data_IF_652703007667
#
_entry.id   IF_652703007667
#
_cell.length_a   1.000
_cell.length_b   1.000
_cell.length_c   1.000
_cell.angle_alpha   90.00
_cell.angle_beta   90.00
_cell.angle_gamma   90.00
#
_symmetry.space_group_name_H-M   'P 1'
#
loop_
_entity.id
_entity.type
_entity.pdbx_description
1 polymer ?
#
# COMPACT_ATOMS: atom_id res chain seq x y z
N UNK A 1 3.99 4.24 1.19
CA UNK A 1 4.45 5.25 0.30
C UNK A 1 5.67 5.53 0.72
N UNK A 2 6.79 5.58 -0.32
CA UNK A 2 8.37 6.19 -0.11
C UNK A 2 8.81 6.43 -1.53
N UNK A 3 9.59 7.93 -1.32
CA UNK A 3 10.30 7.80 -2.41
C UNK A 3 11.78 6.81 -2.46
N UNK A 4 11.70 6.06 -3.48
CA UNK A 4 12.74 5.09 -3.74
C UNK A 4 13.92 5.70 -4.78
N UNK A 5 15.39 5.61 -4.73
CA UNK A 5 16.23 5.84 -5.63
C UNK A 5 16.36 5.10 -6.41
N UNK A 6 16.35 5.62 -8.05
CA UNK A 6 16.36 5.43 -9.19
C UNK A 6 17.16 4.46 -9.26
N UNK A 7 16.67 2.61 -9.61
CA UNK A 7 17.69 2.24 -10.02
C UNK A 7 17.46 0.76 -11.07
N UNK A 8 18.31 0.16 -11.79
CA UNK A 8 17.80 -0.56 -12.48
C UNK A 8 16.19 -1.99 -12.26
N UNK A 9 16.54 -2.23 -10.73
CA UNK A 9 15.38 -2.88 -9.73
C UNK A 9 14.19 -2.20 -10.02
N UNK A 10 14.06 -1.16 -9.41
CA UNK A 10 13.09 -0.27 -9.42
C UNK A 10 12.36 -0.17 -10.62
N UNK A 11 13.05 0.23 -12.08
CA UNK A 11 12.53 0.62 -13.54
C UNK A 11 12.41 -0.69 -13.62
N UNK A 12 12.61 -1.77 -13.29
CA UNK A 12 11.83 -3.33 -14.01
C UNK A 12 10.44 -3.28 -13.55
N UNK A 13 10.58 -2.86 -12.15
CA UNK A 13 9.23 -3.36 -10.83
C UNK A 13 8.06 -2.50 -11.53
N UNK A 14 8.53 -0.93 -11.96
CA UNK A 14 7.43 0.16 -12.64
C UNK A 14 6.80 -0.32 -13.81
N UNK A 15 7.68 -0.70 -14.70
CA UNK A 15 7.47 -1.48 -15.60
C UNK A 15 6.45 -2.84 -15.39
N UNK A 16 6.84 -3.51 -14.51
CA UNK A 16 5.78 -4.84 -14.90
C UNK A 16 4.56 -3.85 -14.01
N UNK A 17 4.49 -3.19 -13.58
CA UNK A 17 3.44 -2.19 -13.02
C UNK A 17 2.39 -1.59 -14.08
N UNK A 18 2.87 -1.38 -15.19
CA UNK A 18 2.37 -0.54 -16.74
C UNK A 18 3.01 0.48 -16.86
N UNK A 19 3.78 1.30 -15.77
CA UNK A 19 4.26 2.20 -15.99
C UNK A 19 5.49 2.58 -17.41
N UNK A 20 5.51 3.37 -17.73
CA UNK A 20 6.39 3.10 -19.32
C UNK A 20 7.17 4.70 -19.01
N UNK A 21 7.00 5.77 -18.39
CA UNK A 21 7.71 6.93 -18.25
C UNK A 21 7.73 7.16 -16.80
N UNK A 22 9.14 8.02 -16.95
CA UNK A 22 9.23 8.44 -15.46
C UNK A 22 9.59 10.27 -15.93
N UNK A 23 8.61 11.46 -15.07
CA UNK A 23 8.69 12.81 -15.18
C UNK A 23 8.50 13.37 -14.03
N UNK A 24 9.09 14.73 -14.20
CA UNK A 24 9.91 15.65 -13.24
C UNK A 24 9.44 17.29 -13.78
N UNK A 25 9.37 17.82 -12.58
CA UNK A 25 8.66 19.56 -12.87
C UNK A 25 10.25 20.02 -13.99
N UNK A 26 10.21 21.03 -14.54
CA UNK A 26 11.24 21.66 -15.59
C UNK A 26 12.39 22.75 -14.21
N UNK A 27 11.94 22.59 -13.64
CA UNK A 27 12.84 23.49 -12.08
C UNK A 27 13.38 22.42 -11.15
N UNK A 28 14.64 21.86 -11.70
CA UNK A 28 15.26 21.21 -10.16
C UNK A 28 16.19 22.22 -9.96
N UNK A 29 16.18 21.99 -8.62
CA UNK A 29 17.14 22.92 -7.90
C UNK A 29 18.62 22.01 -7.83
N UNK A 30 18.60 20.93 -7.75
CA UNK A 30 19.46 19.70 -7.98
C UNK A 30 18.82 18.51 -8.89
N UNK A 31 19.90 18.79 -10.05
CA UNK A 31 19.79 17.73 -10.71
C UNK A 31 20.27 16.21 -10.34
N UNK A 32 21.26 15.94 -9.52
CA UNK A 32 21.24 14.91 -8.53
C UNK A 32 20.39 14.30 -7.57
N UNK A 33 19.13 14.99 -7.10
CA UNK A 33 18.36 15.08 -6.37
C UNK A 33 16.68 15.02 -7.13
N UNK A 34 16.59 14.45 -8.24
CA UNK A 34 15.46 14.59 -9.24
C UNK A 34 14.45 13.66 -8.15
N UNK A 35 13.16 14.33 -7.69
CA UNK A 35 12.00 13.64 -7.63
C UNK A 35 10.79 13.16 -9.04
N UNK A 36 11.24 11.90 -9.25
CA UNK A 36 10.44 11.48 -10.24
C UNK A 36 9.22 10.89 -10.28
N UNK A 37 8.29 11.08 -10.94
CA UNK A 37 6.54 10.65 -10.84
C UNK A 37 6.49 9.68 -12.08
N UNK A 38 6.34 8.46 -12.08
CA UNK A 38 5.96 7.25 -12.88
C UNK A 38 4.69 7.51 -13.27
N UNK A 39 4.68 7.32 -14.71
CA UNK A 39 2.88 7.32 -15.51
C UNK A 39 3.58 6.42 -16.51
N UNK A 40 1.80 6.32 -16.98
CA UNK A 40 1.35 5.51 -17.97
C UNK A 40 1.02 5.98 -19.34
N UNK A 41 1.68 6.00 -20.47
CA UNK A 41 1.45 6.97 -21.92
C UNK A 41 1.46 5.82 -23.06
N UNK A 42 0.54 5.49 -23.58
CA UNK A 42 -0.07 4.73 -25.11
C UNK A 42 1.47 4.71 -25.82
N UNK A 43 1.29 5.97 -26.14
CA UNK A 43 2.24 5.86 -27.46
C UNK A 43 3.60 7.15 -27.16
N UNK A 44 4.47 6.41 -26.21
CA UNK A 44 5.49 7.51 -25.73
C UNK A 44 6.35 8.66 -27.13
N UNK A 45 7.04 8.03 -28.43
CA UNK A 45 7.34 8.82 -29.11
C UNK A 45 6.61 10.07 -29.65
N UNK A 46 5.24 9.80 -29.62
CA UNK A 46 3.72 10.64 -30.26
C UNK A 46 3.33 11.84 -28.74
N UNK A 47 3.60 11.14 -27.76
CA UNK A 47 2.99 12.02 -26.66
C UNK A 47 4.46 12.85 -26.21
N UNK A 48 5.70 12.16 -26.20
CA UNK A 48 6.94 13.29 -26.63
C UNK A 48 6.97 14.31 -27.22
N UNK A 49 6.26 14.20 -28.44
CA UNK A 49 6.40 15.07 -29.85
C UNK A 49 5.47 15.80 -28.99
N UNK A 50 4.37 15.33 -28.85
CA UNK A 50 2.72 16.78 -28.66
C UNK A 50 3.54 17.83 -27.42
N UNK A 51 4.39 16.89 -26.49
CA UNK A 51 5.20 18.00 -25.64
C UNK A 51 6.16 19.20 -26.12
N UNK A 52 6.55 19.26 -27.62
CA UNK A 52 7.72 19.78 -27.61
C UNK A 52 6.98 20.92 -28.83
N UNK A 53 5.61 20.16 -28.98
CA UNK A 53 4.66 21.04 -29.72
C UNK A 53 3.65 22.28 -29.42
N UNK A 54 3.98 22.72 -27.98
CA UNK A 54 3.03 23.33 -27.10
C UNK A 54 4.27 24.31 -27.03
N UNK A 55 3.56 25.80 -26.94
CA UNK A 55 4.51 27.22 -26.95
C UNK A 55 5.38 27.03 -25.15
N UNK A 56 5.41 26.13 -24.68
CA UNK A 56 5.57 26.57 -22.77
C UNK A 56 7.43 26.30 -23.36
N UNK A 57 7.58 27.13 -22.20
CA UNK A 57 9.44 27.27 -22.27
C UNK A 57 10.08 26.83 -21.31
N UNK A 58 8.93 25.86 -20.23
CA UNK A 58 9.18 25.07 -19.07
C UNK A 58 8.64 23.59 -19.79
N UNK A 59 10.00 22.44 -19.69
CA UNK A 59 10.04 21.45 -20.85
C UNK A 59 10.53 20.30 -18.99
N UNK A 60 9.61 19.57 -19.08
CA UNK A 60 9.90 18.85 -18.07
C UNK A 60 10.70 17.73 -18.29
N UNK A 61 11.20 17.43 -17.15
CA UNK A 61 12.61 15.93 -17.20
C UNK A 61 11.88 14.81 -17.58
N UNK A 62 12.45 14.03 -18.47
CA UNK A 62 11.36 12.50 -18.75
C UNK A 62 12.42 11.51 -19.20
N UNK A 63 12.65 10.57 -18.57
CA UNK A 63 13.10 9.39 -19.00
C UNK A 63 12.13 8.23 -19.29
N UNK A 64 12.58 7.63 -20.29
CA UNK A 64 11.88 6.38 -20.71
C UNK A 64 12.31 5.51 -20.08
N UNK A 65 11.60 4.32 -19.75
CA UNK A 65 11.86 3.63 -18.66
C UNK A 65 12.20 2.40 -18.80
N UNK A 66 11.60 1.96 -20.35
CA UNK A 66 12.09 1.02 -21.08
C UNK A 66 13.73 1.49 -22.01
N UNK A 67 14.64 2.55 -22.00
CA UNK A 67 15.38 2.95 -22.58
C UNK A 67 16.06 3.10 -21.85
N UNK A 68 15.83 3.77 -20.57
CA UNK A 68 17.07 3.76 -19.41
C UNK A 68 17.14 2.28 -18.85
N UNK A 69 16.40 1.26 -19.40
CA UNK A 69 17.39 -0.37 -18.84
C UNK A 69 17.81 -0.37 -19.77
N UNK A 70 17.59 -0.61 -20.89
CA UNK A 70 18.48 -0.56 -22.59
C UNK A 70 20.02 -0.51 -22.43
N UNK A 71 19.84 1.17 -21.99
CA UNK A 71 20.61 1.54 -22.32
C UNK A 71 21.91 3.07 -21.30
N UNK A 72 21.23 2.82 -20.47
CA UNK A 72 21.87 3.90 -19.42
C UNK A 72 22.28 2.96 -18.18
N UNK A 73 23.60 3.43 -17.95
CA UNK A 73 24.24 2.72 -16.92
C UNK A 73 24.18 2.82 -15.07
N UNK A 74 23.91 1.97 -14.21
CA UNK A 74 24.01 1.79 -13.13
C UNK A 74 24.14 3.43 -12.26
N UNK A 75 24.99 3.73 -12.06
CA UNK A 75 25.99 4.72 -11.60
C UNK A 75 25.49 5.89 -12.39
N UNK A 76 24.62 6.37 -13.56
CA UNK A 76 24.10 7.43 -14.04
C UNK A 76 22.96 7.81 -14.10
N UNK A 77 22.14 6.31 -13.01
CA UNK A 77 20.86 6.85 -12.79
C UNK A 77 20.43 7.84 -11.28
N UNK A 78 19.80 8.76 -11.30
CA UNK A 78 20.07 9.77 -10.38
C UNK A 78 18.64 10.31 -9.87
N UNK A 79 18.52 10.57 -8.42
CA UNK A 79 17.16 11.23 -7.86
C UNK A 79 16.26 10.07 -7.60
N UNK A 80 15.23 9.92 -6.80
CA UNK A 80 13.88 9.17 -6.09
C UNK A 80 13.06 9.02 -7.06
N UNK A 81 12.24 8.45 -7.25
CA UNK A 81 11.05 8.10 -7.67
C UNK A 81 9.69 7.73 -6.85
N UNK A 82 8.84 8.31 -6.55
CA UNK A 82 7.57 8.38 -5.97
C UNK A 82 7.31 6.61 -6.45
N UNK A 83 7.21 5.78 -5.62
CA UNK A 83 6.94 4.35 -5.44
C UNK A 83 5.58 4.30 -5.03
N UNK A 84 4.30 4.08 -5.36
CA UNK A 84 3.56 3.32 -4.57
C UNK A 84 3.42 2.12 -4.77
N UNK A 85 4.51 1.17 -3.83
CA UNK A 85 4.65 0.05 -3.96
C UNK A 85 3.38 -0.81 -2.99
N UNK A 86 2.26 -0.81 -3.46
CA UNK A 86 0.96 -0.59 -2.88
C UNK A 86 0.44 -2.18 -2.20
N UNK A 87 1.45 -3.04 -2.19
CA UNK A 87 1.34 -4.12 -1.27
C UNK A 87 2.14 -4.99 -0.54
N UNK A 88 2.62 -5.10 0.61
CA UNK A 88 3.61 -5.73 1.28
C UNK A 88 3.40 -6.87 1.02
N UNK A 89 4.38 -7.96 0.87
CA UNK A 89 4.46 -9.24 0.82
C UNK A 89 4.75 -9.83 2.47
N UNK A 90 4.45 -11.05 2.46
CA UNK A 90 4.97 -11.65 3.52
C UNK A 90 6.15 -11.45 3.77
N UNK A 91 7.31 -11.46 3.13
CA UNK A 91 8.78 -11.24 3.44
C UNK A 91 9.02 -9.53 3.92
N UNK A 92 8.33 -8.61 2.97
CA UNK A 92 8.67 -7.46 3.96
C UNK A 92 7.47 -7.19 5.16
N UNK A 93 6.85 -8.25 5.62
CA UNK A 93 5.95 -8.30 6.84
C UNK A 93 6.99 -8.79 7.77
N UNK A 94 8.09 -9.83 7.57
CA UNK A 94 8.43 -10.46 8.51
C UNK A 94 10.53 -9.57 9.24
N UNK A 95 10.39 -8.45 7.78
CA UNK A 95 11.57 -7.98 7.48
C UNK A 95 11.30 -7.15 8.69
N UNK A 96 10.15 -6.33 8.60
CA UNK A 96 9.49 -5.09 9.52
C UNK A 96 9.38 -5.33 11.04
N UNK A 97 8.35 -6.80 10.72
CA UNK A 97 7.43 -6.82 12.44
C UNK A 97 8.19 -8.00 12.57
N UNK A 98 8.67 -9.08 12.03
CA UNK A 98 9.07 -10.40 12.28
C UNK A 98 8.15 -10.87 12.26
N UNK A 99 8.00 -12.35 13.57
CA UNK A 99 7.41 -13.32 13.75
C UNK A 99 5.83 -12.89 13.67
N UNK A 100 5.74 -11.81 13.72
CA UNK A 100 4.33 -11.31 13.97
C UNK A 100 3.71 -10.99 13.00
N UNK A 101 4.63 -10.18 12.20
CA UNK A 101 4.21 -9.64 10.58
C UNK A 101 3.81 -10.67 9.66
N UNK A 102 4.59 -11.79 9.86
CA UNK A 102 4.36 -13.43 9.23
C UNK A 102 2.78 -13.97 10.33
N UNK A 103 2.83 -13.96 11.13
CA UNK A 103 1.10 -14.35 11.90
C UNK A 103 -0.01 -13.69 11.53
N UNK A 104 0.42 -12.04 10.98
CA UNK A 104 -0.85 -11.03 10.73
C UNK A 104 -1.14 -11.49 9.43
N UNK A 105 0.10 -11.70 8.60
CA UNK A 105 -0.27 -11.77 6.72
C UNK A 105 -1.05 -13.57 6.27
N UNK A 106 -0.62 -14.58 7.33
CA UNK A 106 -1.00 -15.48 7.11
C UNK A 106 -2.61 -15.86 7.77
N UNK A 107 -3.01 -15.35 9.01
CA UNK A 107 -4.16 -14.84 9.31
C UNK A 107 -4.86 -14.56 8.30
N UNK A 108 -4.90 -13.22 7.42
CA UNK A 108 -5.48 -12.20 6.20
C UNK A 108 -5.70 -13.46 5.10
N UNK A 109 -4.92 -14.21 4.95
CA UNK A 109 -4.86 -15.13 3.69
C UNK A 109 -5.90 -16.11 4.00
N UNK A 110 -5.01 -17.01 5.22
CA UNK A 110 -6.83 -18.01 5.83
C UNK A 110 -7.78 -17.57 6.05
N UNK A 111 -8.22 -16.12 6.22
CA UNK A 111 -9.83 -15.77 6.30
C UNK A 111 -9.91 -15.41 5.35
N UNK A 112 -9.44 -14.79 4.12
CA UNK A 112 -9.80 -14.57 2.68
C UNK A 112 -9.71 -16.12 2.35
N UNK A 113 -9.54 -16.88 2.12
CA UNK A 113 -9.54 -18.15 1.37
C UNK A 113 -9.96 -19.02 1.94
N UNK A 114 -10.24 -19.03 3.10
CA UNK A 114 -10.78 -20.74 4.33
C UNK A 114 -9.64 -21.51 4.53
N UNK A 115 -8.10 -21.32 3.71
CA UNK A 115 -7.33 -22.44 3.40
C UNK A 115 -6.77 -22.07 5.18
N UNK A 116 -6.59 -22.71 6.24
CA UNK A 116 -6.75 -22.51 7.43
C UNK A 116 -5.21 -23.35 8.00
N UNK A 117 -4.72 -24.36 6.37
CA UNK A 117 -3.56 -25.48 7.26
C UNK A 117 -2.38 -24.56 6.88
N UNK A 118 -1.66 -23.22 6.34
CA UNK A 118 -0.49 -22.96 7.02
C UNK A 118 -0.66 -21.98 7.92
N UNK A 119 -1.53 -21.13 8.29
CA UNK A 119 -1.73 -20.59 9.50
C UNK A 119 -1.38 -21.66 10.79
N UNK A 120 -2.50 -22.83 10.51
CA UNK A 120 -2.50 -23.34 11.72
C UNK A 120 -1.31 -23.93 12.20
N UNK A 121 -0.62 -24.65 10.93
CA UNK A 121 1.13 -25.14 11.22
C UNK A 121 2.07 -24.24 11.27
N UNK A 122 1.57 -22.41 11.29
CA UNK A 122 2.67 -21.78 11.91
C UNK A 122 2.63 -21.41 13.39
N UNK A 123 1.10 -21.56 13.69
CA UNK A 123 0.68 -21.03 14.97
C UNK A 123 0.95 -22.18 16.32
N UNK A 124 0.93 -23.37 15.47
CA UNK A 124 1.27 -24.38 16.32
C UNK A 124 2.78 -24.57 16.49
N UNK A 125 3.23 -23.82 15.60
CA UNK A 125 5.28 -23.67 15.94
C UNK A 125 5.65 -22.51 16.60
N UNK A 126 5.37 -21.21 16.32
CA UNK A 126 5.54 -20.00 16.47
C UNK A 126 5.27 -19.87 18.10
N UNK A 127 3.27 -20.10 17.87
CA UNK A 127 2.73 -19.17 19.10
C UNK A 127 2.06 -20.90 19.69
N UNK A 128 2.53 -21.57 20.32
CA UNK A 128 1.73 -23.12 20.88
C UNK A 128 0.98 -22.72 21.69
N UNK A 129 1.19 -21.99 22.78
CA UNK A 129 0.35 -21.49 23.80
C UNK A 129 -0.85 -20.84 23.59
N UNK A 130 -1.02 -20.09 22.21
CA UNK A 130 -2.16 -19.07 21.78
C UNK A 130 -2.74 -19.75 20.53
N UNK A 131 -1.97 -21.31 20.03
CA UNK A 131 -2.22 -21.34 18.84
C UNK A 131 -3.62 -21.50 18.31
N UNK A 132 -4.59 -22.37 19.37
CA UNK A 132 -6.28 -22.61 19.35
C UNK A 132 -6.66 -21.47 19.96
N UNK A 133 -6.86 -20.47 20.43
CA UNK A 133 -7.61 -19.51 20.65
C UNK A 133 -6.98 -18.52 19.58
N UNK A 134 -6.10 -18.29 19.07
CA UNK A 134 -5.90 -17.44 17.81
C UNK A 134 -6.30 -18.01 16.56
N UNK A 135 -6.19 -19.77 16.03
CA UNK A 135 -7.00 -20.26 14.69
C UNK A 135 -8.52 -19.59 15.13
N UNK A 136 -9.04 -19.88 16.40
CA UNK A 136 -10.41 -20.07 16.53
C UNK A 136 -11.10 -18.28 16.65
N UNK A 137 -10.30 -17.64 16.60
CA UNK A 137 -11.02 -16.07 16.74
C UNK A 137 -10.77 -15.66 15.17
N UNK A 138 -9.86 -16.18 14.72
CA UNK A 138 -9.39 -16.03 12.69
C UNK A 138 -10.59 -16.99 11.86
N UNK A 139 -10.74 -17.60 12.66
CA UNK A 139 -12.16 -18.67 12.30
C UNK A 139 -13.79 -17.99 12.19
N UNK A 140 -13.74 -16.96 13.54
CA UNK A 140 -14.94 -16.41 13.76
C UNK A 140 -15.09 -15.04 13.22
N UNK A 141 -13.62 -14.32 12.72
CA UNK A 141 -13.35 -13.33 11.79
C UNK A 141 -13.87 -13.65 10.08
N UNK A 142 -13.66 -14.69 9.88
CA UNK A 142 -14.00 -14.88 8.42
C UNK A 142 -15.06 -15.04 8.56
N UNK A 143 -15.86 -15.92 9.54
CA UNK A 143 -17.69 -16.08 9.41
C UNK A 143 -17.94 -14.81 9.38
N UNK A 144 -17.54 -14.23 9.50
CA UNK A 144 -18.58 -12.31 10.04
C UNK A 144 -18.12 -11.45 8.77
N UNK A 145 -16.39 -11.60 8.56
CA UNK A 145 -16.21 -11.44 6.93
C UNK A 145 -16.69 -10.36 6.27
N UNK A 146 -17.05 -9.06 6.14
CA UNK A 146 -17.72 -8.17 4.59
C UNK A 146 -17.39 -7.47 3.71
N UNK A 147 -17.39 -8.27 2.84
CA UNK A 147 -16.80 -7.26 1.43
C UNK A 147 -17.43 -6.29 0.93
N UNK A 148 -16.53 -5.39 0.87
CA UNK A 148 -17.29 -3.50 0.52
C UNK A 148 -17.14 -3.37 -0.65
N UNK A 149 -17.52 -2.54 -1.45
CA UNK A 149 -17.01 -1.70 -2.52
C UNK A 149 -16.84 -0.37 -1.69
N UNK A 150 -15.92 0.59 -2.14
CA UNK A 150 -15.42 2.09 -1.59
C UNK A 150 -16.42 2.38 -1.41
N UNK A 151 -17.77 2.63 -2.12
CA UNK A 151 -19.18 3.49 -1.81
C UNK A 151 -19.61 2.71 -0.76
N UNK A 152 -19.98 1.46 -0.53
CA UNK A 152 -20.53 0.65 0.63
C UNK A 152 -19.59 1.28 1.80
N UNK A 153 -18.80 1.45 1.61
CA UNK A 153 -17.51 1.48 3.04
C UNK A 153 -17.68 3.13 3.39
N UNK A 154 -17.71 3.76 2.30
CA UNK A 154 -18.03 4.62 3.08
C UNK A 154 -19.72 5.23 3.43
N UNK A 155 -21.05 4.74 3.13
CA UNK A 155 -22.05 4.19 3.95
C UNK A 155 -22.14 3.82 5.11
N UNK A 156 -21.33 2.77 5.34
CA UNK A 156 -21.06 2.00 6.12
C UNK A 156 -20.26 2.85 7.47
N UNK A 157 -19.48 3.61 7.27
CA UNK A 157 -18.62 4.52 7.89
C UNK A 157 -19.78 5.85 8.46
N UNK A 158 -20.31 6.23 7.52
CA UNK A 158 -21.10 7.56 7.87
C UNK A 158 -22.19 6.72 8.88
N UNK A 159 -23.09 5.72 8.55
CA UNK A 159 -23.81 4.89 9.42
C UNK A 159 -23.61 5.08 10.54
N UNK A 160 -22.49 4.53 10.80
CA UNK A 160 -21.91 3.92 12.29
C UNK A 160 -21.10 5.06 12.58
N UNK A 161 -21.00 6.15 12.53
CA UNK A 161 -20.20 7.24 12.93
C UNK A 161 -18.78 7.00 13.69
N UNK A 162 -18.18 6.13 12.33
CA UNK A 162 -17.02 6.01 12.52
C UNK A 162 -15.88 7.07 12.70
N UNK A 163 -15.31 7.09 13.45
CA UNK A 163 -14.31 8.16 13.71
C UNK A 163 -12.49 8.23 13.73
N UNK A 164 -12.47 6.67 13.56
CA UNK A 164 -11.39 6.19 13.60
C UNK A 164 -11.49 4.65 12.91
N UNK A 165 -10.61 4.37 11.89
CA UNK A 165 -10.63 3.07 11.51
C UNK A 165 -9.05 2.65 11.81
N UNK A 166 -9.22 0.83 12.30
CA UNK A 166 -7.78 0.30 12.51
C UNK A 166 -7.63 -1.02 11.20
N UNK A 167 -6.33 -0.37 10.34
CA UNK A 167 -6.50 -1.88 9.36
C UNK A 167 -5.51 -2.68 10.11
N UNK A 168 -5.61 -3.55 10.53
CA UNK A 168 -4.57 -5.37 10.96
C UNK A 168 -3.57 -5.23 10.34
N UNK A 169 -3.23 -4.61 8.81
CA UNK A 169 -1.99 -4.83 8.18
C UNK A 169 -2.21 -3.44 7.52
N UNK A 170 -0.57 -3.32 7.08
CA UNK A 170 -0.89 -2.06 6.02
C UNK A 170 -1.61 -1.48 5.61
N UNK A 171 -3.06 -0.35 5.28
CA UNK A 171 -3.81 0.17 5.10
C UNK A 171 -4.22 0.55 3.63
N UNK A 172 -2.91 0.26 2.50
CA UNK A 172 -2.91 0.28 1.20
C UNK A 172 -2.50 -0.80 0.78
N UNK A 173 -2.84 -2.46 1.32
CA UNK A 173 -3.10 -3.53 1.02
C UNK A 173 -4.08 -3.88 0.65
N UNK A 174 -4.63 -4.26 -0.23
CA UNK A 174 -6.06 -5.02 -0.53
C UNK A 174 -6.00 -5.64 -0.11
N UNK A 175 -5.61 -6.27 1.08
CA UNK A 175 -5.53 -7.76 1.69
C UNK A 175 -5.83 -7.58 3.34
N UNK A 176 -5.87 -6.43 3.74
CA UNK A 176 -6.08 -5.50 5.02
C UNK A 176 -7.45 -5.93 5.35
N UNK A 177 -7.99 -6.58 6.65
CA UNK A 177 -9.15 -6.33 7.23
C UNK A 177 -9.50 -5.24 8.12
N UNK A 178 -10.19 -4.39 8.12
CA UNK A 178 -11.16 -2.81 8.34
C UNK A 178 -11.71 -3.00 9.55
N UNK A 179 -11.60 -2.51 10.81
CA UNK A 179 -12.44 -2.11 11.60
C UNK A 179 -12.68 -0.73 11.96
N UNK A 180 -14.05 -0.10 12.46
CA UNK A 180 -14.40 0.49 12.79
C UNK A 180 -14.38 0.33 14.39
N UNK A 181 -13.81 1.96 15.05
CA UNK A 181 -14.32 2.51 15.80
C UNK A 181 -14.53 3.95 15.98
N UNK A 182 -15.53 4.07 17.47
CA UNK A 182 -16.36 5.10 17.39
C UNK A 182 -15.29 5.80 19.36
N UNK A 183 -14.48 6.55 18.37
CA UNK A 183 -13.53 7.30 20.23
C UNK A 183 -13.91 9.03 20.28
N UNK A 184 -13.26 9.45 21.35
CA UNK A 184 -13.87 10.44 21.58
C UNK A 184 -12.85 11.26 21.43
N UNK A 185 -12.60 12.43 20.50
CA UNK A 185 -11.50 13.47 19.81
C UNK A 185 -10.37 13.26 21.04
N UNK A 186 -10.26 13.09 22.52
CA UNK A 186 -8.94 13.13 22.87
C UNK A 186 -8.46 12.01 22.80
N UNK A 187 -8.82 11.03 22.34
CA UNK A 187 -8.38 9.57 22.17
C UNK A 187 -7.97 8.97 20.76
N UNK A 188 -8.34 10.13 19.41
CA UNK A 188 -7.70 10.08 18.18
C UNK A 188 -6.45 9.94 17.93
N UNK A 189 -5.42 9.38 18.02
CA UNK A 189 -4.40 9.26 17.50
C UNK A 189 -4.03 8.43 16.72
N UNK A 190 -4.38 9.38 15.85
CA UNK A 190 -3.57 9.05 13.83
C UNK A 190 -2.24 8.89 13.81
N UNK A 191 -1.76 7.57 13.34
CA UNK A 191 -0.14 7.63 13.72
C UNK A 191 0.00 7.96 12.71
N UNK A 192 1.23 9.13 12.05
CA UNK A 192 1.96 9.32 11.23
C UNK A 192 3.75 9.23 12.08
N UNK A 193 4.34 8.37 12.14
CA UNK A 193 5.91 8.08 12.51
C UNK A 193 6.52 7.01 12.34
N UNK A 194 7.63 6.43 12.13
CA UNK A 194 8.27 4.96 11.89
C UNK A 194 7.99 4.27 13.13
N UNK A 195 7.38 3.75 13.71
CA UNK A 195 7.09 2.82 14.66
C UNK A 195 5.60 1.35 13.78
N UNK A 196 6.10 0.37 14.09
CA UNK A 196 5.17 -0.81 14.17
C UNK A 196 3.96 -0.44 13.69
N UNK A 197 3.30 -0.16 14.25
CA UNK A 197 2.10 0.83 14.30
C UNK A 197 1.61 1.22 12.84
N UNK A 198 2.76 1.57 11.93
CA UNK A 198 2.26 2.27 10.61
C UNK A 198 1.90 0.94 9.55
N UNK A 199 2.92 -0.22 10.15
CA UNK A 199 2.58 -1.62 9.57
C UNK A 199 1.81 -2.75 9.93
N UNK A 200 1.32 -2.79 11.16
CA UNK A 200 0.04 -3.51 11.84
C UNK A 200 -1.02 -2.70 12.45
N UNK A 201 -2.03 -3.23 12.94
CA UNK A 201 -2.98 -2.09 13.80
C UNK A 201 -2.92 -1.31 13.58
N UNK A 202 -2.67 -0.17 12.47
CA UNK A 202 -2.85 0.83 11.88
C UNK A 202 -3.89 1.14 12.48
N UNK A 203 -3.65 2.65 12.97
CA UNK A 203 -4.70 3.81 13.17
C UNK A 203 -4.93 4.64 12.09
N UNK A 204 -6.18 5.08 11.47
CA UNK A 204 -6.42 5.31 10.03
C UNK A 204 -7.37 6.49 10.29
N UNK A 205 -7.84 7.45 9.28
CA UNK A 205 -8.94 8.40 9.41
C UNK A 205 -9.61 8.02 8.69
N UNK A 206 -10.84 7.85 8.59
CA UNK A 206 -12.20 7.42 7.36
C UNK A 206 -11.63 8.04 6.19
N UNK A 207 -11.69 9.35 6.11
CA UNK A 207 -11.36 10.15 4.84
C UNK A 207 -9.86 9.62 4.27
N UNK A 208 -8.77 9.44 5.11
CA UNK A 208 -7.37 8.97 4.50
C UNK A 208 -7.60 7.48 3.99
N UNK A 209 -8.92 6.43 4.64
CA UNK A 209 -9.18 5.50 3.84
C UNK A 209 -9.62 5.96 2.38
N UNK A 210 -10.77 6.47 2.72
CA UNK A 210 -11.35 6.60 1.10
C UNK A 210 -10.68 7.62 0.73
N UNK A 211 -9.85 8.18 0.42
CA UNK A 211 -9.03 9.18 -0.41
C UNK A 211 -7.68 8.24 -0.91
N UNK A 212 -6.98 7.77 -0.17
CA UNK A 212 -5.53 7.45 -0.60
C UNK A 212 -5.53 5.69 -1.23
N UNK A 213 -6.66 5.22 -0.89
CA UNK A 213 -6.86 3.97 -1.54
C UNK A 213 -8.01 3.42 -2.89
N UNK A 214 -8.21 3.06 -3.61
CA UNK A 214 -8.79 2.09 -4.48
C UNK A 214 -9.08 1.22 -4.79
N UNK A 215 -9.25 0.15 -3.68
CA UNK A 215 -9.30 -1.16 -3.63
C UNK A 215 -10.97 -1.59 -4.32
N UNK A 216 -10.34 -3.02 -4.85
CA UNK A 216 -11.60 -3.55 -5.88
C UNK A 216 -12.96 -4.26 -4.62
N UNK A 217 -12.21 -4.57 -3.45
CA UNK A 217 -12.53 -5.03 -2.23
C UNK A 217 -12.09 -4.73 -1.27
N UNK A 218 -13.18 -4.23 -0.43
CA UNK A 218 -12.90 -3.51 1.24
C UNK A 218 -13.10 -4.48 2.01
N UNK A 219 -12.14 -5.16 2.72
CA UNK A 219 -12.19 -6.70 4.07
C UNK A 219 -12.59 -5.70 4.93
N UNK A 220 -14.16 -5.90 5.78
CA UNK A 220 -14.50 -4.99 7.05
C UNK A 220 -15.10 -6.15 7.87
N UNK A 221 -14.36 -6.16 9.32
CA UNK A 221 -15.27 -6.72 10.27
C UNK A 221 -16.39 -5.45 10.43
N UNK A 222 -17.62 -5.86 10.80
CA UNK A 222 -18.50 -5.03 10.52
C UNK A 222 -18.93 -4.77 11.91
N UNK A 223 -18.38 -5.28 13.01
CA UNK A 223 -18.68 -5.35 14.40
C UNK A 223 -17.60 -3.91 14.86
N UNK A 224 -18.59 -2.73 15.00
CA UNK A 224 -18.13 -1.11 15.83
C UNK A 224 -17.76 -1.60 16.59
N UNK A 225 -16.50 -1.07 16.85
CA UNK A 225 -15.56 -1.08 18.68
C UNK A 225 -16.17 0.33 19.31
N UNK A 226 -16.19 0.38 20.96
CA UNK A 226 -17.06 1.52 21.75
C UNK A 226 -15.41 1.84 22.66
#
# INVERSE_FOLDING_TARGET
MKFVKVNRAVLQELQTQGYNVLISPSEIQDPQNITWQAITVDHVDNWIKSLFTRRSSARPHIMVIGYALTNIYERNLSGSVFIEKNIKTKDDYIEEVGTYGEKMYLRNDAVHTGNWHQYDVFLRREFPESAKGDLLEAQELAARLVQMNKTELGDWIAKNRINMMISDLYFLDEGSILEGTVEMEENLQFIIGDGIEEVVDCPISPDDILTLTDHAVYYVDPIVKN
#
